data_IF_783920649519
#
_entry.id   IF_783920649519
#
_cell.length_a   1.000
_cell.length_b   1.000
_cell.length_c   1.000
_cell.angle_alpha   90.00
_cell.angle_beta   90.00
_cell.angle_gamma   90.00
#
_symmetry.space_group_name_H-M   'P 1'
#
loop_
_entity.id
_entity.type
_entity.pdbx_description
1 polymer ?
#
# COMPACT_ATOMS: atom_id res chain seq x y z
N UNK A 1 -3.82 -16.77 -25.03
CA UNK A 1 -2.16 -16.61 -25.04
C UNK A 1 -2.05 -15.07 -25.05
N UNK A 2 -2.07 -14.95 -25.86
CA UNK A 2 -1.51 -13.07 -25.90
C UNK A 2 -1.87 -11.99 -25.38
N UNK A 3 -3.23 -12.13 -25.38
CA UNK A 3 -4.24 -11.27 -24.48
C UNK A 3 -3.75 -11.10 -23.58
N UNK A 4 -3.33 -12.64 -22.31
CA UNK A 4 -2.76 -12.61 -21.07
C UNK A 4 -1.19 -12.29 -20.86
N UNK A 5 -0.90 -12.65 -21.73
CA UNK A 5 0.58 -11.79 -21.85
C UNK A 5 0.45 -10.45 -21.74
N UNK A 6 -0.51 -9.79 -22.76
CA UNK A 6 -0.31 -8.41 -22.51
C UNK A 6 -0.95 -7.60 -21.40
N UNK A 7 -1.98 -7.85 -20.86
CA UNK A 7 -2.45 -7.82 -19.66
C UNK A 7 -1.59 -7.91 -18.39
N UNK A 8 -0.45 -8.71 -18.18
CA UNK A 8 0.47 -9.27 -17.47
C UNK A 8 1.86 -7.87 -17.44
N UNK A 9 1.83 -7.54 -19.13
CA UNK A 9 2.86 -6.25 -19.88
C UNK A 9 2.08 -4.81 -19.12
N UNK A 10 0.81 -5.02 -18.76
CA UNK A 10 0.06 -3.67 -18.28
C UNK A 10 -0.08 -3.34 -17.36
N UNK A 11 -0.06 -5.15 -16.40
CA UNK A 11 -0.16 -4.65 -15.04
C UNK A 11 1.10 -4.36 -14.31
N UNK A 12 2.26 -4.93 -15.33
CA UNK A 12 3.44 -5.06 -14.69
C UNK A 12 4.15 -3.05 -14.66
N UNK A 13 3.46 -2.96 -15.52
CA UNK A 13 3.98 -1.10 -16.02
C UNK A 13 3.36 -0.56 -15.16
N UNK A 14 1.96 -0.76 -14.52
CA UNK A 14 1.51 0.13 -13.31
C UNK A 14 1.86 -0.25 -12.60
N UNK A 15 2.23 -1.22 -11.62
CA UNK A 15 3.29 -1.89 -10.52
C UNK A 15 4.34 -0.90 -10.28
N UNK A 16 5.12 -0.79 -11.69
CA UNK A 16 6.24 0.83 -11.42
C UNK A 16 5.93 1.83 -11.30
N UNK A 17 4.56 1.85 -12.20
CA UNK A 17 3.90 3.69 -11.98
C UNK A 17 4.10 3.72 -10.65
N UNK A 18 3.35 2.83 -9.94
CA UNK A 18 3.18 3.02 -8.59
C UNK A 18 3.95 3.27 -7.38
N UNK A 19 4.99 2.23 -7.66
CA UNK A 19 6.41 2.59 -7.38
C UNK A 19 6.89 3.93 -7.21
N UNK A 20 7.18 4.39 -8.39
CA UNK A 20 7.96 6.17 -8.47
C UNK A 20 6.92 6.73 -8.12
N UNK A 21 5.46 6.84 -8.30
CA UNK A 21 4.89 7.75 -6.92
C UNK A 21 5.03 7.67 -5.96
N UNK A 22 4.91 6.26 -5.09
CA UNK A 22 5.69 6.23 -3.80
C UNK A 22 6.94 6.84 -2.87
N UNK A 23 8.07 6.84 -3.95
CA UNK A 23 9.18 7.51 -3.72
C UNK A 23 9.22 8.99 -4.03
N UNK A 24 8.32 9.48 -4.68
CA UNK A 24 7.71 10.74 -4.74
C UNK A 24 7.17 11.18 -3.43
N UNK A 25 5.97 10.57 -3.15
CA UNK A 25 4.66 10.96 -1.97
C UNK A 25 5.67 10.97 -0.66
N UNK A 26 6.90 10.47 -0.24
CA UNK A 26 7.49 9.76 1.03
C UNK A 26 7.12 11.39 1.93
N UNK A 27 6.98 12.47 1.72
CA UNK A 27 6.90 13.34 2.39
C UNK A 27 6.37 13.48 3.70
N UNK A 28 4.78 12.73 3.63
CA UNK A 28 3.50 12.93 4.34
C UNK A 28 3.30 10.91 4.70
N UNK A 29 3.93 11.10 6.40
CA UNK A 29 3.61 9.58 6.58
C UNK A 29 2.10 8.89 5.90
N UNK A 30 0.95 9.67 6.02
CA UNK A 30 -0.43 9.27 5.98
C UNK A 30 -0.56 8.77 4.43
N UNK A 31 0.01 9.93 3.33
CA UNK A 31 0.16 9.66 2.50
C UNK A 31 0.81 8.36 1.96
N UNK A 32 1.75 8.38 2.02
CA UNK A 32 2.52 6.99 2.45
C UNK A 32 2.08 5.72 2.42
N UNK A 33 1.03 5.89 3.81
CA UNK A 33 0.26 4.60 4.35
C UNK A 33 -0.55 4.41 2.98
N UNK A 34 -1.75 5.11 2.51
CA UNK A 34 -2.60 4.57 1.61
C UNK A 34 -1.74 4.48 0.27
N UNK A 35 -0.98 4.94 -0.31
CA UNK A 35 0.26 4.50 -1.19
C UNK A 35 0.20 3.19 -1.43
N UNK A 36 0.85 2.50 -0.05
CA UNK A 36 1.19 1.18 0.31
C UNK A 36 -0.70 -0.03 0.09
N UNK A 37 -0.95 0.41 0.91
CA UNK A 37 -2.28 0.02 0.44
C UNK A 37 -2.93 -0.65 -0.64
N UNK A 38 -2.87 0.91 -1.57
CA UNK A 38 -2.82 1.00 -2.48
C UNK A 38 -2.27 -0.50 -3.78
N UNK A 39 -0.65 -0.30 -3.80
CA UNK A 39 -0.03 -1.39 -4.24
C UNK A 39 -0.54 -2.82 -3.81
N UNK A 40 -0.43 -3.05 -2.34
CA UNK A 40 -0.64 -4.30 -1.91
C UNK A 40 -2.07 -4.93 -2.29
N UNK A 41 -3.37 -3.73 -2.62
CA UNK A 41 -4.57 -4.35 -3.57
C UNK A 41 -3.96 -4.83 -4.79
N UNK A 42 -3.39 -4.13 -5.61
CA UNK A 42 -3.27 -3.91 -7.45
C UNK A 42 -2.37 -5.97 -6.98
N UNK A 43 -1.13 -5.81 -6.29
CA UNK A 43 -0.73 -7.36 -6.07
C UNK A 43 -1.70 -8.02 -6.00
N UNK A 44 -2.33 -7.82 -5.19
CA UNK A 44 -3.58 -8.96 -4.92
C UNK A 44 -4.70 -9.06 -6.03
N UNK A 45 -5.22 -8.67 -6.72
CA UNK A 45 -5.48 -8.35 -7.74
C UNK A 45 -4.55 -8.90 -9.13
N UNK A 46 -3.60 -8.62 -9.32
CA UNK A 46 -2.21 -9.50 -10.18
C UNK A 46 -2.77 -10.87 -9.87
N UNK A 47 -2.26 -11.41 -8.66
CA UNK A 47 -1.84 -12.65 -8.62
C UNK A 47 -3.33 -13.45 -8.40
N UNK A 48 -4.35 -12.61 -8.36
CA UNK A 48 -6.00 -13.59 -8.61
C UNK A 48 -5.63 -13.78 -9.63
N UNK A 49 -5.65 -12.99 -10.72
CA UNK A 49 -5.84 -13.00 -12.24
C UNK A 49 -4.93 -13.81 -12.85
N UNK A 50 -3.55 -14.32 -11.90
CA UNK A 50 -2.60 -15.04 -12.84
C UNK A 50 -3.11 -16.50 -12.50
N UNK A 51 -3.56 -16.71 -10.71
CA UNK A 51 -4.40 -18.25 -10.47
C UNK A 51 -5.65 -18.53 -10.62
N UNK A 52 -5.59 -19.16 -11.52
CA UNK A 52 -7.18 -19.57 -11.85
C UNK A 52 -7.97 -20.11 -11.68
N UNK A 53 -7.61 -20.56 -10.61
CA UNK A 53 -8.30 -22.09 -9.50
C UNK A 53 -8.04 -22.33 -8.29
N UNK A 54 -6.71 -22.58 -7.83
CA UNK A 54 -6.48 -23.16 -6.70
C UNK A 54 -5.65 -22.22 -5.41
N UNK A 55 -5.54 -20.88 -5.73
CA UNK A 55 -4.84 -20.57 -4.57
C UNK A 55 -5.58 -19.24 -3.82
N UNK A 56 -7.26 -19.78 -3.72
CA UNK A 56 -7.81 -18.59 -3.32
C UNK A 56 -7.00 -18.35 -1.62
N UNK A 57 -7.21 -19.31 -0.84
CA UNK A 57 -6.36 -19.43 0.31
C UNK A 57 -5.68 -18.97 0.44
N UNK A 58 -4.73 -18.47 -0.67
CA UNK A 58 -3.29 -17.63 -0.48
C UNK A 58 -3.24 -16.30 -0.58
N UNK A 59 -4.68 -15.93 -1.38
CA UNK A 59 -5.28 -14.49 -1.56
C UNK A 59 -5.60 -14.13 0.07
N UNK A 60 -6.86 -15.01 0.37
CA UNK A 60 -7.22 -14.61 1.66
C UNK A 60 -6.10 -14.29 2.66
N UNK A 61 -4.86 -15.15 2.83
CA UNK A 61 -4.11 -14.93 3.97
C UNK A 61 -3.47 -13.72 3.79
N UNK A 62 -2.54 -13.73 2.32
CA UNK A 62 -2.27 -12.35 1.91
C UNK A 62 -3.10 -11.08 2.35
N UNK A 63 -4.49 -10.91 1.88
CA UNK A 63 -4.86 -9.88 2.65
C UNK A 63 -5.49 -9.16 3.89
N UNK A 64 -5.80 -10.66 4.62
CA UNK A 64 -5.09 -10.87 6.04
C UNK A 64 -3.97 -9.88 6.33
N UNK A 65 -2.69 -10.31 6.41
CA UNK A 65 -1.65 -9.75 6.33
C UNK A 65 -1.61 -8.40 6.05
N UNK A 66 -2.32 -8.00 4.55
CA UNK A 66 -1.75 -6.72 4.23
C UNK A 66 -3.24 -6.07 5.21
N UNK A 67 -3.88 -6.07 5.88
CA UNK A 67 -5.31 -5.44 6.69
C UNK A 67 -4.46 -4.85 7.82
N UNK A 68 -3.83 -6.36 8.59
CA UNK A 68 -2.84 -6.44 9.92
C UNK A 68 -1.79 -5.37 9.83
N UNK A 69 -1.09 -5.06 8.85
CA UNK A 69 -0.20 -4.30 8.16
C UNK A 69 -0.93 -2.59 8.66
N UNK A 70 -1.73 -2.48 7.51
CA UNK A 70 -2.36 -0.94 7.42
C UNK A 70 -2.97 -1.02 9.18
N UNK A 71 -3.56 -1.63 9.80
CA UNK A 71 -4.02 -1.07 10.99
C UNK A 71 -2.58 -1.26 12.37
N UNK A 72 -1.51 -1.65 12.00
CA UNK A 72 -0.30 -1.61 13.03
C UNK A 72 -0.15 -0.09 11.81
N UNK A 73 0.39 0.58 10.77
CA UNK A 73 0.91 1.28 10.45
C UNK A 73 -0.05 3.09 11.00
N UNK A 74 -1.19 2.43 10.74
CA UNK A 74 -2.35 3.17 11.32
C UNK A 74 -2.21 3.98 12.89
N UNK A 75 -1.95 2.83 13.69
CA UNK A 75 -1.99 2.86 14.88
C UNK A 75 -0.71 3.40 15.41
N UNK A 76 0.50 3.60 14.23
CA UNK A 76 1.99 4.13 15.20
C UNK A 76 1.66 5.49 14.37
N UNK A 77 1.26 6.02 13.62
CA UNK A 77 0.45 7.15 12.80
C UNK A 77 -0.41 7.95 13.80
N UNK A 78 -1.32 7.64 14.53
CA UNK A 78 -2.28 8.03 15.84
C UNK A 78 -1.63 8.45 16.96
N UNK A 79 -0.28 7.29 16.75
CA UNK A 79 0.29 7.62 18.43
C UNK A 79 1.45 8.92 18.05
N UNK A 80 2.28 8.88 16.91
CA UNK A 80 2.81 10.40 16.41
C UNK A 80 2.54 11.45 16.59
N UNK A 81 1.19 11.66 16.22
CA UNK A 81 0.08 13.09 16.39
C UNK A 81 -0.24 13.32 17.50
N UNK A 82 -1.02 11.44 18.38
CA UNK A 82 -0.82 11.91 19.79
C UNK A 82 0.80 12.92 20.85
N UNK A 83 1.68 12.72 20.52
CA UNK A 83 2.72 13.32 20.72
C UNK A 83 3.10 14.30 20.39
N UNK A 84 3.30 14.46 19.16
CA UNK A 84 3.37 16.22 18.73
C UNK A 84 2.24 17.20 19.42
N UNK A 85 0.55 17.08 19.46
CA UNK A 85 0.21 17.34 19.73
C UNK A 85 -0.24 18.00 21.65
N UNK A 86 0.60 16.88 22.07
CA UNK A 86 1.15 16.85 23.46
C UNK A 86 2.23 17.42 23.72
N UNK A 87 3.45 17.62 22.99
CA UNK A 87 4.82 18.13 23.29
C UNK A 87 4.98 19.70 22.38
N UNK A 88 3.68 20.39 22.11
CA UNK A 88 3.57 21.66 21.44
C UNK A 88 4.61 22.14 20.69
N UNK A 89 5.49 20.60 20.06
CA UNK A 89 7.22 20.98 18.86
C UNK A 89 6.00 21.32 17.88
N UNK A 90 6.96 22.32 17.13
CA UNK A 90 6.43 22.86 15.67
C UNK A 90 6.96 21.40 14.59
N UNK A 91 6.63 20.01 15.36
CA UNK A 91 7.06 19.24 14.01
C UNK A 91 6.54 18.97 13.31
N UNK A 92 5.68 20.38 12.22
CA UNK A 92 5.17 20.04 11.02
C UNK A 92 5.73 19.92 9.45
N UNK A 93 6.75 18.77 10.08
CA UNK A 93 7.29 18.60 8.80
C UNK A 93 6.62 17.14 8.32
N UNK A 94 6.37 16.20 9.47
CA UNK A 94 5.48 14.78 9.16
C UNK A 94 3.87 15.14 8.99
N UNK A 95 3.15 16.15 9.71
CA UNK A 95 1.75 15.39 10.22
C UNK A 95 1.07 17.09 9.27
N UNK A 96 1.68 17.48 7.99
CA UNK A 96 0.92 18.56 7.93
C UNK A 96 -0.09 17.67 6.63
N UNK A 97 -1.65 17.55 6.90
CA UNK A 97 -2.60 16.85 6.38
C UNK A 97 -2.70 17.02 5.06
#
# INVERSE_FOLDING_TARGET
MFYLNYLDFFLSLLFIFFLILFNLYSFRLLKFLIVAEIIMIIIFILVNLLTIKYEICFSLVYLSIASCEASIGLAILVNMVHFEDKNNVKGGIFVNF
#
